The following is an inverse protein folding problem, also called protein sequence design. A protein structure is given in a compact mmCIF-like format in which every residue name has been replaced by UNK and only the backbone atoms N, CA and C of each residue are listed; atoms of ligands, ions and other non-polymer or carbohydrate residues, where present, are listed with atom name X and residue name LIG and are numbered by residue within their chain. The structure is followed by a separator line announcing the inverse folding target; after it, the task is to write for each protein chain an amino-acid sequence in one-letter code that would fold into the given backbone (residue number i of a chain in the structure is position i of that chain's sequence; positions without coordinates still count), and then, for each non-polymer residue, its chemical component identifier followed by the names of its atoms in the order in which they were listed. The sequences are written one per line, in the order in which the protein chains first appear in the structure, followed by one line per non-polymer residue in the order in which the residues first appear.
data_IF_540072869309
#
_entry.id   IF_540072869309
#
_cell.length_a   1.000
_cell.length_b   1.000
_cell.length_c   1.000
_cell.angle_alpha   90.00
_cell.angle_beta   90.00
_cell.angle_gamma   90.00
#
_symmetry.space_group_name_H-M   'P 1'
#
loop_
_entity.id
_entity.type
_entity.pdbx_description
1 polymer ?
#
# COMPACT_ATOMS: atom_id res chain seq x y z
N UNK A 1 -3.14 -22.19 -10.18
CA UNK A 1 -4.75 -21.47 -9.62
C UNK A 1 -5.31 -20.42 -10.34
N UNK A 2 -5.66 -19.45 -10.59
CA UNK A 2 -5.81 -18.02 -10.51
C UNK A 2 -7.37 -18.49 -10.18
N UNK A 3 -7.70 -18.06 -8.73
CA UNK A 3 -8.45 -17.95 -8.62
C UNK A 3 -9.47 -15.98 -8.69
N UNK A 4 -10.14 -16.56 -9.30
CA UNK A 4 -11.03 -15.25 -9.50
C UNK A 4 -12.05 -14.61 -8.59
N UNK A 5 -11.25 -12.98 -7.82
CA UNK A 5 -12.07 -12.92 -6.52
C UNK A 5 -13.21 -12.17 -6.80
N UNK A 6 -14.12 -12.14 -7.06
CA UNK A 6 -15.36 -11.42 -6.97
C UNK A 6 -16.06 -12.59 -6.04
N UNK A 7 -15.67 -12.64 -4.97
CA UNK A 7 -16.44 -12.93 -3.23
C UNK A 7 -16.86 -11.97 -2.24
N UNK A 8 -18.40 -11.94 -2.30
CA UNK A 8 -19.39 -10.93 -1.57
C UNK A 8 -18.69 -10.53 -0.29
N UNK A 9 -17.71 -10.12 -0.34
CA UNK A 9 -17.26 -9.12 0.88
C UNK A 9 -16.28 -7.87 0.33
N UNK A 10 -16.47 -6.64 0.73
CA UNK A 10 -15.76 -5.58 -0.12
C UNK A 10 -14.61 -5.59 1.33
N UNK A 11 -13.28 -6.51 0.85
CA UNK A 11 -12.03 -6.53 1.44
C UNK A 11 -11.51 -5.06 1.91
N UNK A 12 -11.93 -4.54 3.10
CA UNK A 12 -12.19 -2.92 3.93
C UNK A 12 -10.33 -2.58 3.67
N UNK A 13 -9.24 -3.61 3.96
CA UNK A 13 -8.18 -3.37 3.78
C UNK A 13 -7.58 -3.51 2.08
N UNK A 14 -8.14 -3.84 1.70
CA UNK A 14 -7.87 -3.49 -0.06
C UNK A 14 -8.40 -2.06 -0.18
N UNK A 15 -9.63 -1.57 -0.07
CA UNK A 15 -10.12 0.08 -0.06
C UNK A 15 -9.35 0.53 0.07
N UNK A 16 -8.79 0.41 1.27
CA UNK A 16 -7.44 1.56 2.86
C UNK A 16 -5.77 1.02 1.48
N UNK A 17 -5.87 0.10 1.34
CA UNK A 17 -4.24 0.18 0.66
C UNK A 17 -4.86 1.01 -0.50
N UNK A 18 -5.33 1.23 -1.86
CA UNK A 18 -5.72 1.71 -2.85
C UNK A 18 -6.04 3.48 -2.34
N UNK A 19 -6.60 3.68 -1.33
CA UNK A 19 -6.10 4.94 -0.78
C UNK A 19 -4.81 5.56 -0.59
N UNK A 20 -4.37 4.32 0.05
CA UNK A 20 -2.46 4.91 0.39
C UNK A 20 -1.88 4.62 -0.96
N UNK A 21 -2.05 3.87 -1.78
CA UNK A 21 -1.56 3.68 -3.32
C UNK A 21 -1.89 4.98 -4.11
N UNK A 22 -3.13 5.56 -3.95
CA UNK A 22 -3.38 7.22 -4.43
C UNK A 22 -2.81 7.63 -4.28
N UNK A 23 -2.56 8.17 -2.78
CA UNK A 23 -1.75 9.12 -2.24
C UNK A 23 -0.45 9.02 -2.74
N UNK A 24 0.13 7.95 -2.62
CA UNK A 24 1.54 7.41 -2.79
C UNK A 24 2.37 7.89 -4.88
N UNK A 25 0.95 7.49 -5.38
CA UNK A 25 0.99 8.03 -6.79
C UNK A 25 0.70 9.26 -7.15
N UNK A 26 0.20 10.19 -6.43
CA UNK A 26 0.08 11.83 -6.40
C UNK A 26 1.45 12.28 -5.68
N UNK A 27 1.61 12.02 -4.97
CA UNK A 27 2.83 12.40 -4.43
C UNK A 27 4.00 11.93 -5.46
N UNK A 28 4.58 10.68 -6.03
CA UNK A 28 5.34 10.80 -7.04
C UNK A 28 5.24 11.68 -8.17
N UNK A 29 4.08 11.89 -8.73
CA UNK A 29 4.22 13.21 -9.80
C UNK A 29 4.56 14.48 -9.71
N UNK A 30 4.72 14.78 -8.14
CA UNK A 30 5.18 16.17 -7.92
C UNK A 30 7.04 16.44 -7.95
N UNK A 31 7.70 16.81 -8.98
CA UNK A 31 8.96 16.51 -9.06
C UNK A 31 10.07 16.76 -8.36
N UNK A 32 9.67 17.30 -7.39
CA UNK A 32 10.74 17.14 -6.02
C UNK A 32 10.84 16.22 -5.14
N UNK A 33 9.55 14.80 -6.01
CA UNK A 33 9.51 13.41 -4.49
C UNK A 33 9.44 12.18 -5.66
N UNK A 34 10.61 11.73 -4.43
CA UNK A 34 10.75 10.64 -5.00
C UNK A 34 9.97 9.44 -3.90
N UNK A 35 9.38 7.89 -4.70
CA UNK A 35 9.13 7.24 -3.64
C UNK A 35 9.95 6.51 -2.93
N UNK A 36 11.55 6.47 -3.37
CA UNK A 36 12.37 6.08 -2.31
C UNK A 36 12.90 6.78 -1.37
N UNK A 37 12.64 7.60 -1.05
CA UNK A 37 12.72 8.94 -0.03
C UNK A 37 11.26 8.53 1.27
N UNK A 38 10.64 7.94 1.23
CA UNK A 38 9.59 7.38 2.25
C UNK A 38 9.77 6.28 2.59
N UNK A 39 10.30 6.68 3.75
CA UNK A 39 11.09 5.36 4.44
C UNK A 39 9.61 5.12 5.52
N UNK A 40 8.91 5.80 5.76
CA UNK A 40 7.53 5.46 6.05
C UNK A 40 6.21 6.00 5.91
N UNK A 41 5.06 5.52 5.65
CA UNK A 41 3.51 6.03 5.48
C UNK A 41 3.71 7.11 6.19
N UNK A 42 4.37 7.32 7.59
CA UNK A 42 3.74 8.60 8.55
C UNK A 42 4.68 9.38 7.79
N UNK A 43 5.94 9.73 7.56
CA UNK A 43 6.50 11.12 6.92
C UNK A 43 5.60 11.21 5.60
N UNK A 44 4.85 10.42 5.10
CA UNK A 44 3.95 11.02 3.81
C UNK A 44 3.03 11.88 4.80
N UNK A 45 1.90 11.73 5.90
CA UNK A 45 1.28 12.27 6.57
C UNK A 45 1.63 13.39 7.61
N UNK A 46 3.23 13.33 7.59
CA UNK A 46 3.91 14.70 7.98
C UNK A 46 3.89 15.88 6.80
N UNK A 47 4.52 15.67 5.63
CA UNK A 47 5.02 16.03 4.57
C UNK A 47 3.53 16.46 3.89
N UNK A 48 2.81 15.91 3.60
CA UNK A 48 1.34 15.97 2.76
C UNK A 48 0.20 15.32 3.24
N UNK A 49 -0.20 16.03 4.51
CA UNK A 49 -1.46 15.46 5.19
C UNK A 49 -2.56 15.74 4.41
N UNK A 50 -2.85 16.56 3.31
CA UNK A 50 -3.51 16.62 2.11
C UNK A 50 -3.56 15.54 1.30
N UNK A 51 -2.69 14.82 1.05
CA UNK A 51 -2.71 13.61 0.51
C UNK A 51 -2.56 12.51 1.18
N UNK A 52 -3.11 12.50 2.20
CA UNK A 52 -2.74 11.00 3.32
C UNK A 52 -3.04 11.76 4.96
N UNK A 53 -3.88 12.27 5.53
CA UNK A 53 -4.05 12.84 6.77
C UNK A 53 -3.52 12.04 7.94
N UNK A 54 -4.10 10.81 8.01
CA UNK A 54 -3.23 9.61 8.81
C UNK A 54 -3.24 8.10 8.03
N UNK A 55 -2.02 7.51 8.92
CA UNK A 55 -2.28 5.76 7.97
C UNK A 55 -3.54 5.08 8.52
N UNK A 56 -3.66 4.64 7.59
CA UNK A 56 -5.32 4.02 7.44
C UNK A 56 -4.52 2.46 8.52
N UNK A 57 -5.21 2.26 9.41
CA UNK A 57 -5.40 0.63 9.68
C UNK A 57 -5.32 -0.26 9.41
N UNK A 58 -5.36 -1.51 9.52
CA UNK A 58 -5.66 -3.09 9.17
C UNK A 58 -7.33 -3.45 9.80
N UNK A 59 -7.74 -4.80 9.91
CA UNK A 59 -8.35 -5.27 10.19
C UNK A 59 -8.09 -5.81 11.64
N UNK A 60 -7.29 -5.66 11.91
CA UNK A 60 -6.28 -5.83 13.06
C UNK A 60 -6.44 -5.08 14.18
N UNK A 61 -6.47 -3.45 13.51
CA UNK A 61 -6.28 -2.00 14.26
C UNK A 61 -4.63 -1.79 14.35
N UNK A 62 -3.75 -2.65 13.41
CA UNK A 62 -1.78 -2.11 13.00
C UNK A 62 -2.02 -1.39 11.77
N UNK A 63 -1.56 -0.33 12.46
CA UNK A 63 -1.08 0.82 10.75
C UNK A 63 -0.66 -0.23 9.91
N UNK A 64 -0.85 0.41 8.35
CA UNK A 64 -0.53 -0.20 7.13
C UNK A 64 1.14 -0.24 7.28
N UNK A 65 2.07 -0.30 6.66
CA UNK A 65 3.43 -0.19 6.20
C UNK A 65 3.34 0.22 4.79
N UNK A 66 4.71 0.26 4.41
CA UNK A 66 5.23 0.89 3.14
C UNK A 66 7.39 0.57 2.92
N UNK A 67 6.86 0.07 1.68
CA UNK A 67 8.60 -0.08 1.59
C UNK A 67 8.72 0.11 0.19
N UNK A 68 9.64 1.12 -0.50
CA UNK A 68 9.91 1.05 -1.75
C UNK A 68 10.81 -0.13 -2.25
N UNK A 69 10.85 -0.59 -3.65
CA UNK A 69 11.43 -2.23 -3.92
C UNK A 69 12.26 -1.67 -5.01
N UNK A 70 11.98 -0.84 -6.02
CA UNK A 70 12.94 -1.08 -7.23
C UNK A 70 12.32 0.32 -8.07
N UNK A 71 13.03 1.12 -9.08
CA UNK A 71 12.63 2.28 -9.88
C UNK A 71 12.29 1.69 -11.63
N UNK A 72 12.71 0.70 -11.77
CA UNK A 72 12.56 0.37 -13.08
C UNK A 72 11.99 -1.18 -13.19
N UNK A 73 10.99 -1.59 -13.53
CA UNK A 73 9.50 -0.75 -13.29
C UNK A 73 9.90 -0.14 -11.59
N UNK A 74 9.27 0.46 -11.95
CA UNK A 74 9.07 1.54 -10.24
C UNK A 74 8.06 0.62 -9.75
N UNK A 75 8.25 -0.26 -8.14
CA UNK A 75 7.73 -0.98 -7.57
C UNK A 75 7.88 -0.69 -6.15
N UNK A 76 6.78 -0.81 -5.44
CA UNK A 76 6.76 -0.88 -3.84
C UNK A 76 5.62 -1.92 -3.13
N UNK A 77 5.66 -1.44 -2.08
CA UNK A 77 4.49 -2.75 -1.53
C UNK A 77 3.86 -1.48 -0.06
N UNK A 78 2.85 -1.81 -0.07
CA UNK A 78 2.15 -1.70 1.12
C UNK A 78 1.41 -2.74 1.73
N UNK A 79 2.02 -3.29 3.26
CA UNK A 79 1.83 -4.70 3.87
C UNK A 79 1.16 -4.08 5.49
N UNK A 80 0.42 -5.26 5.67
CA UNK A 80 -0.27 -5.81 6.86
C UNK A 80 1.01 -6.95 7.74
N UNK A 81 1.61 -6.30 9.03
CA UNK A 81 2.19 -7.65 9.67
C UNK A 81 0.96 -7.93 10.49
N UNK A 82 -0.12 -8.23 9.99
CA UNK A 82 -0.82 -8.81 10.55
C UNK A 82 -1.09 -8.74 12.36
N UNK A 83 -1.89 -10.52 12.63
CA UNK A 83 -1.90 -10.14 14.30
C UNK A 83 -1.75 -11.34 15.03
N UNK A 84 -0.86 -10.93 15.65
CA UNK A 84 0.03 -11.57 16.84
C UNK A 84 -0.80 -13.11 17.23
N UNK A 85 -1.95 -12.18 17.44
CA UNK A 85 -3.31 -13.40 18.71
C UNK A 85 -4.01 -14.18 17.26
N UNK A 86 -3.84 -13.98 16.13
CA UNK A 86 -4.48 -14.70 14.73
C UNK A 86 -3.64 -15.45 13.46
N UNK A 87 -2.93 -15.75 13.94
CA UNK A 87 -1.78 -16.60 13.23
C UNK A 87 -1.15 -15.84 12.20
N UNK A 88 -0.50 -14.71 12.63
CA UNK A 88 0.15 -14.09 11.71
C UNK A 88 -0.08 -13.90 9.86
N UNK A 89 -1.01 -13.81 9.62
CA UNK A 89 -0.93 -13.99 8.11
C UNK A 89 -0.57 -12.54 7.87
N UNK A 90 0.68 -12.34 7.18
CA UNK A 90 0.99 -11.75 6.49
C UNK A 90 0.64 -10.99 4.96
N UNK A 91 0.16 -10.11 4.93
CA UNK A 91 -0.46 -9.23 3.85
C UNK A 91 0.16 -8.55 3.19
N UNK A 92 0.55 -9.15 2.07
CA UNK A 92 1.66 -7.89 0.93
C UNK A 92 0.98 -8.01 0.03
N UNK A 93 0.81 -6.37 -0.35
CA UNK A 93 -0.06 -5.78 -1.68
C UNK A 93 1.07 -4.99 -2.34
N UNK A 94 1.69 -5.55 -3.42
CA UNK A 94 2.96 -5.49 -4.15
C UNK A 94 2.00 -4.37 -5.37
N UNK A 95 2.53 -3.34 -5.49
CA UNK A 95 2.41 -2.26 -6.92
C UNK A 95 3.36 -2.00 -8.02
N UNK A 96 2.95 -2.10 -9.09
CA UNK A 96 4.11 -1.98 -9.98
C UNK A 96 3.73 -1.21 -10.96
N UNK A 97 4.51 -0.50 -11.43
CA UNK A 97 4.06 0.73 -12.52
C UNK A 97 4.71 0.04 -13.91
N UNK A 98 3.28 -0.03 -14.69
CA UNK A 98 2.85 -0.23 -16.06
C UNK A 98 2.08 0.29 -17.02
N UNK A 99 2.62 0.66 -18.08
CA UNK A 99 2.07 2.01 -19.10
C UNK A 99 1.17 3.04 -18.16
N UNK A 100 2.15 4.04 -17.42
CA UNK A 100 1.39 5.08 -16.74
C UNK A 100 0.75 4.62 -15.79
N UNK A 101 0.71 3.05 -15.37
CA UNK A 101 -0.53 3.35 -14.62
C UNK A 101 -0.05 1.61 -13.19
N UNK A 102 -0.27 1.65 -12.11
CA UNK A 102 -0.17 0.77 -11.24
C UNK A 102 -1.22 -0.16 -11.21
N UNK A 103 -0.33 -1.52 -11.42
CA UNK A 103 -0.94 -2.75 -10.83
C UNK A 103 -0.87 -3.38 -9.57
N UNK A 104 -2.10 -3.69 -9.18
CA UNK A 104 -1.79 -4.66 -7.39
C UNK A 104 -1.99 -6.23 -7.67
N UNK A 105 -0.80 -6.73 -6.83
CA UNK A 105 -0.83 -7.89 -6.54
C UNK A 105 -1.15 -7.87 -4.99
N UNK A 106 -2.04 -9.04 -4.30
CA UNK A 106 -2.40 -9.24 -3.61
C UNK A 106 -1.41 -10.82 -2.90
N UNK A 107 -0.65 -10.55 -1.84
CA UNK A 107 -0.08 -12.25 -1.20
C UNK A 107 -0.18 -12.14 0.24
N UNK A 108 -0.71 -13.13 0.25
CA UNK A 108 -1.17 -14.12 2.04
C UNK A 108 -0.35 -14.77 2.16
N UNK A 109 0.62 -14.84 3.14
CA UNK A 109 1.74 -15.88 3.63
C UNK A 109 1.00 -16.29 5.25
#
# INVERSE_FOLDING_TARGET
MITSLFGNQTDKDVSRVLKIAEALAIYHTKPSNNLADLNALKTLTELHPELLNTVPLDKWGSPFEYRYLTHSPLTFMIYSSGSIRQNNTFTFYLFREENNRFIMAKVES
#
